data_IF_929187809888
#
_entry.id   IF_929187809888
#
_cell.length_a   1.000
_cell.length_b   1.000
_cell.length_c   1.000
_cell.angle_alpha   90.00
_cell.angle_beta   90.00
_cell.angle_gamma   90.00
#
_symmetry.space_group_name_H-M   'P 1'
#
loop_
_entity.id
_entity.type
_entity.pdbx_description
1 polymer ?
#
# COMPACT_ATOMS: atom_id res chain seq x y z
N UNK A 1 19.68 10.29 10.87
CA UNK A 1 19.65 9.60 10.02
C UNK A 1 18.20 9.28 9.51
N UNK A 2 17.90 9.32 7.89
CA UNK A 2 16.34 9.49 7.63
C UNK A 2 16.08 8.40 6.79
N UNK A 3 14.34 7.70 6.62
CA UNK A 3 14.02 7.07 5.70
C UNK A 3 13.88 7.37 4.60
N UNK A 4 14.39 6.41 3.63
CA UNK A 4 14.83 6.81 2.17
C UNK A 4 13.72 6.17 1.52
N UNK A 5 13.36 6.35 0.53
CA UNK A 5 12.09 5.45 -0.46
C UNK A 5 12.47 4.39 -0.63
N UNK A 6 14.01 4.03 -0.97
CA UNK A 6 14.44 2.65 -1.33
C UNK A 6 14.28 1.55 0.51
N UNK A 7 14.11 1.66 1.00
CA UNK A 7 14.09 0.91 2.56
C UNK A 7 12.61 0.59 2.58
N UNK A 8 11.66 1.28 1.99
CA UNK A 8 10.15 0.79 1.98
C UNK A 8 9.64 0.01 0.88
N UNK A 9 10.47 0.25 -0.54
CA UNK A 9 10.57 -0.28 -1.87
C UNK A 9 10.59 -1.41 -1.60
N UNK A 10 11.74 -2.17 -0.62
CA UNK A 10 12.66 -3.69 -0.40
C UNK A 10 11.46 -4.14 0.12
N UNK A 11 10.72 -3.95 1.20
CA UNK A 11 9.63 -4.29 1.97
C UNK A 11 8.70 -4.52 1.09
N UNK A 12 8.16 -3.62 0.25
CA UNK A 12 7.38 -3.82 -0.80
C UNK A 12 7.18 -4.72 -1.86
N UNK A 13 8.70 -5.09 -2.49
CA UNK A 13 9.13 -5.81 -3.17
C UNK A 13 8.76 -7.54 -2.70
N UNK A 14 9.09 -7.84 -0.90
CA UNK A 14 8.96 -9.19 -0.39
C UNK A 14 7.66 -9.09 -0.41
N UNK A 15 6.42 -8.23 -0.51
CA UNK A 15 5.25 -8.72 -0.58
C UNK A 15 4.33 -9.14 -1.94
N UNK A 16 5.09 -8.75 -3.03
CA UNK A 16 4.58 -9.43 -3.87
C UNK A 16 6.16 -9.89 -5.11
N UNK A 17 4.89 -10.66 -6.33
CA UNK A 17 6.02 -10.71 -7.36
C UNK A 17 5.10 -10.50 -9.25
N UNK A 18 5.85 -9.76 -9.20
CA UNK A 18 5.35 -8.44 -10.66
C UNK A 18 6.36 -8.70 -11.67
N UNK A 19 6.83 -9.23 -12.58
CA UNK A 19 7.70 -9.76 -13.71
C UNK A 19 7.33 -8.12 -14.53
N UNK A 20 6.77 -7.51 -14.52
CA UNK A 20 6.54 -5.81 -14.99
C UNK A 20 7.53 -5.05 -14.44
N UNK A 21 7.27 -5.32 -13.28
CA UNK A 21 8.42 -4.57 -12.20
C UNK A 21 9.71 -4.50 -12.34
N UNK A 22 10.21 -5.85 -12.46
CA UNK A 22 11.14 -6.35 -12.69
C UNK A 22 12.20 -5.65 -13.92
N UNK A 23 11.11 -6.22 -15.19
CA UNK A 23 11.45 -5.41 -16.49
C UNK A 23 11.58 -4.01 -16.36
N UNK A 24 10.79 -3.29 -15.41
CA UNK A 24 10.89 -1.57 -15.51
C UNK A 24 12.51 -1.61 -14.75
N UNK A 25 12.59 -2.14 -13.86
CA UNK A 25 13.84 -1.88 -12.89
C UNK A 25 15.06 -2.53 -13.85
N UNK A 26 15.48 -3.27 -14.59
CA UNK A 26 16.28 -3.52 -15.76
C UNK A 26 16.59 -2.40 -16.98
N UNK A 27 15.21 -1.93 -17.22
CA UNK A 27 15.01 -0.71 -18.10
C UNK A 27 15.93 0.42 -17.58
N UNK A 28 15.42 0.65 -16.78
CA UNK A 28 15.72 2.23 -15.74
C UNK A 28 15.01 1.88 -14.45
N UNK A 29 15.85 2.47 -13.32
CA UNK A 29 16.15 2.33 -11.99
C UNK A 29 15.11 3.62 -11.28
N UNK A 30 15.97 5.03 -12.13
CA UNK A 30 15.38 6.13 -11.65
C UNK A 30 13.63 6.19 -12.42
N UNK A 31 12.76 5.47 -13.19
CA UNK A 31 11.91 5.48 -14.07
C UNK A 31 11.13 4.53 -12.86
N UNK A 32 11.81 3.08 -12.19
CA UNK A 32 11.04 2.30 -11.62
C UNK A 32 11.12 2.73 -10.04
N UNK A 33 12.18 3.64 -9.68
CA UNK A 33 11.69 4.14 -8.34
C UNK A 33 10.70 5.31 -8.18
N UNK A 34 10.73 6.40 -9.63
CA UNK A 34 9.08 6.95 -9.36
C UNK A 34 7.95 6.35 -9.83
N UNK A 35 8.20 5.03 -10.48
CA UNK A 35 6.32 4.03 -10.32
C UNK A 35 6.18 4.25 -9.35
N UNK A 36 6.98 3.31 -8.12
CA UNK A 36 6.53 2.84 -6.89
C UNK A 36 6.61 4.21 -5.85
N UNK A 37 7.00 5.05 -6.21
CA UNK A 37 6.63 6.47 -5.51
C UNK A 37 5.63 6.86 -5.39
N UNK A 38 4.79 7.20 -6.35
CA UNK A 38 3.12 7.45 -6.59
C UNK A 38 2.46 6.13 -5.77
N UNK A 39 2.65 5.18 -5.41
CA UNK A 39 2.03 4.18 -4.67
C UNK A 39 2.37 4.58 -2.83
N UNK A 40 3.61 4.69 -3.08
CA UNK A 40 3.79 5.57 -1.77
C UNK A 40 3.30 6.61 -1.37
N UNK A 41 3.37 7.69 -2.02
CA UNK A 41 2.54 8.83 -1.64
C UNK A 41 0.90 8.60 -1.43
N UNK A 42 0.19 7.77 -1.74
CA UNK A 42 -0.77 7.05 -1.65
C UNK A 42 -0.95 6.57 -0.50
N UNK A 43 -0.23 5.86 0.09
CA UNK A 43 0.02 4.72 1.49
C UNK A 43 0.21 5.95 2.31
N UNK A 44 1.24 7.07 2.33
CA UNK A 44 1.61 8.13 2.86
C UNK A 44 -0.16 8.87 3.37
N UNK A 45 -0.93 9.28 2.17
CA UNK A 45 -2.23 9.79 2.37
C UNK A 45 -3.41 9.27 3.73
N UNK A 46 -2.88 7.83 3.56
CA UNK A 46 -3.92 6.59 4.00
C UNK A 46 -3.57 6.79 5.69
N UNK A 47 -2.22 7.12 5.85
CA UNK A 47 -1.62 6.40 7.34
C UNK A 47 -1.69 7.86 7.83
N UNK A 48 -1.09 9.11 7.11
CA UNK A 48 -0.76 10.18 8.00
C UNK A 48 -1.29 10.57 9.19
N UNK A 49 -2.94 10.57 8.87
CA UNK A 49 -4.05 10.97 9.69
C UNK A 49 -4.36 9.98 11.01
N UNK A 50 -3.15 9.37 11.36
CA UNK A 50 -3.57 7.84 12.48
C UNK A 50 -1.87 7.57 13.05
N UNK A 51 -0.67 8.09 12.16
CA UNK A 51 0.33 7.95 12.57
C UNK A 51 1.15 8.54 13.71
N UNK A 52 1.37 7.79 14.39
CA UNK A 52 2.44 8.75 15.23
C UNK A 52 3.81 9.16 15.46
N UNK A 53 4.05 9.06 14.18
CA UNK A 53 4.77 9.68 13.46
C UNK A 53 4.35 10.77 12.30
N UNK A 54 4.92 12.13 12.39
CA UNK A 54 4.95 13.26 11.14
C UNK A 54 5.91 11.99 10.00
N UNK A 55 4.58 11.66 9.17
CA UNK A 55 5.05 11.29 7.75
C UNK A 55 5.45 12.80 6.82
N UNK A 56 6.35 13.38 7.27
CA UNK A 56 7.14 14.40 6.40
C UNK A 56 7.68 13.99 5.06
N UNK A 57 7.53 13.71 3.58
CA UNK A 57 8.57 12.86 2.69
C UNK A 57 8.43 14.19 1.67
N UNK A 58 9.99 14.05 1.21
CA UNK A 58 10.82 15.15 0.08
C UNK A 58 11.07 14.50 -1.01
N UNK A 59 10.10 15.15 -1.92
CA UNK A 59 10.07 13.94 -3.35
C UNK A 59 11.16 14.19 -4.12
N UNK A 60 12.28 15.34 -3.90
CA UNK A 60 13.54 15.81 -4.09
C UNK A 60 14.06 15.05 -4.28
N UNK A 61 14.41 14.76 -2.48
CA UNK A 61 15.14 13.87 -1.86
C UNK A 61 15.05 12.02 -2.07
N UNK A 62 13.63 11.99 -1.85
CA UNK A 62 13.03 10.93 -1.55
C UNK A 62 13.38 9.78 -0.53
N UNK A 63 13.32 11.19 0.63
CA UNK A 63 13.65 10.71 2.02
C UNK A 63 12.32 11.44 2.64
N UNK A 64 12.05 10.65 4.00
CA UNK A 64 11.52 10.93 4.77
C UNK A 64 12.31 12.23 6.40
N UNK A 65 11.95 13.30 6.61
CA UNK A 65 12.53 13.95 7.33
C UNK A 65 12.72 13.28 8.85
N UNK A 66 12.27 12.17 9.04
CA UNK A 66 12.10 11.36 10.20
C UNK A 66 12.96 9.93 10.38
N UNK A 67 13.39 9.31 10.74
CA UNK A 67 13.28 7.77 10.57
C UNK A 67 12.15 7.21 11.38
N UNK A 68 11.26 6.37 10.34
CA UNK A 68 10.74 5.57 10.66
C UNK A 68 10.43 4.31 10.95
N UNK A 69 9.89 3.91 12.21
CA UNK A 69 10.17 2.36 12.70
C UNK A 69 9.50 1.87 11.70
N UNK A 70 10.04 -0.19 12.25
CA UNK A 70 10.00 -0.68 11.20
C UNK A 70 8.47 -1.23 10.86
N UNK A 71 7.57 -0.83 11.93
CA UNK A 71 6.35 -1.02 12.14
C UNK A 71 5.85 -0.24 11.00
N UNK A 72 6.09 1.37 10.98
CA UNK A 72 5.65 2.55 9.83
C UNK A 72 5.97 1.95 8.52
N UNK A 73 7.08 1.22 8.15
CA UNK A 73 7.65 0.83 7.41
C UNK A 73 6.86 0.03 6.39
N UNK A 74 6.50 -0.87 7.29
CA UNK A 74 5.69 -2.40 6.93
C UNK A 74 4.19 -1.94 6.78
N UNK A 75 3.47 -1.32 7.50
CA UNK A 75 2.42 -0.45 7.12
C UNK A 75 2.14 -0.06 5.86
N UNK A 76 2.99 1.29 5.58
CA UNK A 76 3.11 2.05 4.32
C UNK A 76 3.53 0.74 3.29
N UNK A 77 4.41 -0.04 3.17
CA UNK A 77 4.23 -1.45 2.16
C UNK A 77 3.11 -2.18 2.25
N UNK A 78 2.59 -2.24 2.70
CA UNK A 78 1.42 -2.70 2.64
C UNK A 78 0.56 -2.22 1.98
N UNK A 79 -0.14 -1.09 2.39
CA UNK A 79 -1.05 -0.09 1.45
C UNK A 79 -0.67 0.00 0.32
N UNK A 80 0.83 0.35 -0.37
CA UNK A 80 1.26 0.27 -1.84
C UNK A 80 1.12 -1.05 -2.08
N UNK A 81 0.61 -1.98 -1.63
CA UNK A 81 0.10 -3.83 -1.89
C UNK A 81 -1.00 -3.42 -2.30
N UNK A 82 -1.88 -2.87 -1.27
CA UNK A 82 -3.26 -2.41 -1.97
C UNK A 82 -3.54 -1.81 -3.49
N UNK A 83 -2.82 -0.60 -3.33
CA UNK A 83 -2.81 0.38 -5.04
C UNK A 83 -1.91 -0.32 -5.95
N UNK A 84 -0.92 -1.66 -5.57
CA UNK A 84 -0.96 -2.07 -7.07
C UNK A 84 -2.03 -3.27 -7.55
N UNK A 85 -2.40 -3.96 -6.52
CA UNK A 85 -3.61 -4.73 -7.33
C UNK A 85 -5.03 -3.95 -7.19
N UNK A 86 -4.85 -2.71 -6.83
CA UNK A 86 -5.76 -1.75 -7.73
C UNK A 86 -5.56 -1.46 -9.01
N UNK A 87 -4.40 -1.20 -9.03
CA UNK A 87 -3.90 -1.11 -10.56
C UNK A 87 -3.74 -2.54 -11.57
N UNK A 88 -3.67 -3.94 -11.24
CA UNK A 88 -4.25 -4.63 -11.80
C UNK A 88 -5.16 -5.51 -12.14
N UNK A 89 -6.40 -5.05 -11.14
CA UNK A 89 -8.03 -4.89 -11.05
C UNK A 89 -8.02 -4.08 -12.65
N UNK A 90 -7.64 -2.81 -12.36
CA UNK A 90 -7.77 -2.03 -13.65
C UNK A 90 -7.76 -2.07 -14.90
N UNK A 91 -6.09 -2.81 -15.15
CA UNK A 91 -5.89 -3.47 -16.25
C UNK A 91 -6.24 -4.48 -16.60
N UNK A 92 -6.81 -5.27 -15.87
CA UNK A 92 -7.85 -6.91 -16.70
C UNK A 92 -8.94 -5.96 -17.03
N UNK A 93 -9.66 -5.22 -16.11
CA UNK A 93 -11.21 -4.68 -16.62
C UNK A 93 -10.93 -3.72 -18.61
N UNK A 94 -9.75 -3.01 -18.64
CA UNK A 94 -9.31 -2.50 -19.76
C UNK A 94 -8.99 -3.62 -20.86
N UNK A 95 -8.10 -4.93 -20.62
CA UNK A 95 -8.22 -6.09 -21.50
C UNK A 95 -9.44 -6.63 -21.64
N UNK A 96 -9.82 -6.68 -20.96
CA UNK A 96 -11.05 -7.39 -21.15
C UNK A 96 -12.19 -6.93 -22.05
N UNK A 97 -12.45 -5.19 -22.42
CA UNK A 97 -12.98 -4.65 -23.15
C UNK A 97 -12.54 -4.81 -24.55
N UNK A 98 -11.14 -5.51 -24.65
CA UNK A 98 -10.81 -5.50 -25.89
C UNK A 98 -10.38 -6.86 -26.47
N UNK A 99 -10.56 -8.05 -25.91
CA UNK A 99 -10.90 -9.10 -26.09
C UNK A 99 -12.50 -9.74 -25.89
N UNK A 100 -13.52 -8.84 -26.29
CA UNK A 100 -14.68 -9.67 -26.23
C UNK A 100 -15.12 -10.39 -27.87
N UNK A 101 -14.11 -10.53 -28.53
CA UNK A 101 -14.20 -11.09 -30.35
C UNK A 101 -13.84 -12.88 -30.06
N UNK A 102 -13.61 -13.16 -28.61
CA UNK A 102 -13.08 -14.90 -29.02
C UNK A 102 -13.45 -15.16 -27.55
N UNK A 103 -14.27 -16.15 -27.88
CA UNK A 103 -15.27 -17.19 -26.38
C UNK A 103 -14.61 -17.56 -25.40
N UNK A 104 -13.58 -18.26 -25.77
CA UNK A 104 -12.81 -19.37 -24.99
C UNK A 104 -11.60 -18.27 -24.20
N UNK A 105 -10.98 -17.37 -24.74
CA UNK A 105 -10.27 -16.10 -23.32
C UNK A 105 -10.95 -15.54 -22.83
N UNK A 106 -12.22 -15.33 -22.81
CA UNK A 106 -12.95 -14.35 -22.31
C UNK A 106 -13.26 -15.21 -20.60
N UNK A 107 -13.61 -16.18 -21.30
CA UNK A 107 -13.40 -17.17 -20.08
C UNK A 107 -12.67 -17.07 -18.89
N UNK A 108 -11.36 -17.07 -19.33
CA UNK A 108 -10.37 -17.36 -18.25
C UNK A 108 -10.15 -15.98 -17.92
N UNK A 109 -10.16 -14.57 -18.85
CA UNK A 109 -10.30 -13.61 -18.59
C UNK A 109 -10.64 -12.82 -17.14
N UNK A 110 -12.30 -13.68 -17.20
CA UNK A 110 -13.12 -13.25 -16.02
C UNK A 110 -12.85 -13.84 -14.85
N UNK A 111 -12.21 -14.95 -15.21
CA UNK A 111 -12.45 -15.83 -14.19
C UNK A 111 -10.49 -14.96 -13.16
N UNK A 112 -9.82 -15.14 -13.79
CA UNK A 112 -8.88 -13.90 -13.36
C UNK A 112 -9.58 -12.60 -12.66
N UNK A 113 -10.19 -12.02 -13.42
CA UNK A 113 -10.88 -10.64 -12.64
C UNK A 113 -11.50 -10.85 -11.44
N UNK A 114 -12.20 -11.97 -11.34
CA UNK A 114 -12.95 -12.02 -10.11
C UNK A 114 -11.78 -12.52 -8.55
N UNK A 115 -10.54 -13.21 -9.02
CA UNK A 115 -9.64 -13.52 -8.15
C UNK A 115 -9.09 -12.30 -7.87
N UNK A 116 -8.40 -11.81 -8.63
CA UNK A 116 -7.61 -10.08 -8.12
C UNK A 116 -8.61 -9.86 -7.84
N UNK A 117 -9.94 -9.23 -8.04
CA UNK A 117 -10.84 -8.78 -7.26
C UNK A 117 -11.36 -9.01 -5.80
N UNK A 118 -11.56 -10.39 -5.82
CA UNK A 118 -11.21 -11.41 -4.36
C UNK A 118 -10.25 -10.89 -3.76
N UNK A 119 -8.56 -11.09 -4.07
CA UNK A 119 -7.51 -10.30 -3.34
C UNK A 119 -7.61 -9.22 -2.86
N UNK A 120 -8.40 -8.27 -4.07
CA UNK A 120 -7.93 -6.74 -3.34
C UNK A 120 -8.72 -6.61 -2.39
N UNK A 121 -10.15 -7.21 -2.59
CA UNK A 121 -11.28 -7.01 -1.03
C UNK A 121 -10.67 -7.75 0.11
N UNK A 122 -10.08 -8.87 0.05
CA UNK A 122 -9.63 -9.41 0.99
C UNK A 122 -7.86 -8.36 1.68
N UNK A 123 -7.67 -7.58 0.74
CA UNK A 123 -6.17 -6.47 0.75
C UNK A 123 -6.55 -5.06 1.82
N UNK A 124 -7.96 -4.89 1.09
CA UNK A 124 -8.66 -3.84 1.81
C UNK A 124 -8.62 -3.86 3.04
N UNK A 125 -9.61 -5.08 3.27
CA UNK A 125 -10.06 -5.65 4.78
C UNK A 125 -8.68 -5.80 5.75
N UNK A 126 -7.45 -6.40 5.31
CA UNK A 126 -6.57 -6.58 5.98
C UNK A 126 -6.07 -5.65 6.33
N UNK A 127 -5.92 -4.22 5.61
CA UNK A 127 -5.40 -2.64 5.86
C UNK A 127 -6.44 -2.61 6.93
N UNK A 128 -7.56 -2.11 6.84
CA UNK A 128 -8.09 -1.35 7.24
C UNK A 128 -8.82 -2.15 8.81
N UNK A 129 -8.26 -3.31 9.01
CA UNK A 129 -8.18 -3.93 10.46
C UNK A 129 -6.79 -3.82 11.08
N UNK A 130 -5.61 -3.71 9.94
CA UNK A 130 -4.09 -3.07 10.41
C UNK A 130 -4.12 -1.87 10.88
N UNK A 131 -4.69 -1.06 10.41
CA UNK A 131 -4.50 0.46 10.69
C UNK A 131 -5.59 0.84 11.92
N UNK A 132 -6.70 -0.19 12.19
CA UNK A 132 -7.48 0.34 13.36
C UNK A 132 -6.68 -0.76 14.49
N UNK A 133 -6.19 -1.77 14.74
CA UNK A 133 -5.24 -2.92 15.57
C UNK A 133 -4.26 -1.46 15.75
N UNK A 134 -3.78 -0.49 14.84
CA UNK A 134 -1.90 0.60 15.26
C UNK A 134 -2.85 1.75 16.01
N UNK A 135 -3.92 2.00 15.69
CA UNK A 135 -4.76 3.24 16.24
C UNK A 135 -5.14 3.09 17.44
N UNK A 136 -6.12 1.82 17.80
CA UNK A 136 -5.86 1.33 19.44
C UNK A 136 -5.20 0.91 20.47
N UNK A 137 -3.69 0.37 19.46
CA UNK A 137 -2.53 -0.04 20.13
C UNK A 137 -2.37 1.34 21.22
N UNK A 138 -2.37 2.78 19.91
CA UNK A 138 -1.75 3.78 20.41
C UNK A 138 -2.54 4.47 21.20
N UNK A 139 -3.48 4.49 20.89
CA UNK A 139 -4.88 5.10 22.30
C UNK A 139 -4.53 4.69 23.61
N UNK A 140 -4.22 5.65 24.26
CA UNK A 140 -4.34 5.79 26.23
C UNK A 140 -5.14 5.93 27.19
N UNK A 141 -5.75 4.28 26.59
CA UNK A 141 -7.08 3.69 27.30
C UNK A 141 -7.36 3.79 28.54
N UNK A 142 -6.05 3.87 29.61
CA UNK A 142 -6.09 4.61 31.12
C UNK A 142 -6.15 5.37 31.37
N UNK A 143 -5.59 7.03 30.57
CA UNK A 143 -6.53 7.99 30.67
C UNK A 143 -7.93 8.84 30.15
N UNK A 144 -8.09 7.69 29.54
CA UNK A 144 -9.75 7.83 28.66
C UNK A 144 -10.76 7.10 30.09
N UNK A 145 -10.16 6.46 30.30
CA UNK A 145 -11.20 5.75 31.62
C UNK A 145 -11.01 6.76 33.17
N UNK A 146 -9.37 6.94 32.77
CA UNK A 146 -10.07 8.09 34.58
C UNK A 146 -10.58 9.39 34.13
N UNK A 147 -10.52 9.88 32.67
CA UNK A 147 -11.74 10.65 32.88
C UNK A 147 -13.11 9.93 32.78
N UNK A 148 -13.38 9.49 32.81
CA UNK A 148 -15.02 8.83 32.58
C UNK A 148 -15.13 8.55 33.94
N UNK A 149 -13.98 8.36 35.02
CA UNK A 149 -14.27 7.97 36.60
C UNK A 149 -14.07 8.96 37.53
N UNK A 150 -13.68 10.02 37.00
CA UNK A 150 -13.05 11.19 37.93
C UNK A 150 -14.30 12.36 38.11
N UNK A 151 -15.49 12.15 37.47
CA UNK A 151 -16.92 12.65 37.76
C UNK A 151 -17.60 12.74 38.43
N UNK A 152 -17.65 11.91 39.57
CA UNK A 152 -17.97 11.83 41.60
C UNK A 152 -17.11 12.71 42.42
#
# INVERSE_FOLDING_TARGET
LTTSLIDINDLFLTLIDDYRLNKLYEQSVSNFNTHLEGWLLFAIEDFSGICTQELVYDESTQEFSVTLTRKHKLILAQIMVKYWLHKEVFNILQMDNFIQDRDYKAHSAAQNLREKQAALAGKEEEISQLLLDYEMSNNDWDNWKNQLFDEE
#
